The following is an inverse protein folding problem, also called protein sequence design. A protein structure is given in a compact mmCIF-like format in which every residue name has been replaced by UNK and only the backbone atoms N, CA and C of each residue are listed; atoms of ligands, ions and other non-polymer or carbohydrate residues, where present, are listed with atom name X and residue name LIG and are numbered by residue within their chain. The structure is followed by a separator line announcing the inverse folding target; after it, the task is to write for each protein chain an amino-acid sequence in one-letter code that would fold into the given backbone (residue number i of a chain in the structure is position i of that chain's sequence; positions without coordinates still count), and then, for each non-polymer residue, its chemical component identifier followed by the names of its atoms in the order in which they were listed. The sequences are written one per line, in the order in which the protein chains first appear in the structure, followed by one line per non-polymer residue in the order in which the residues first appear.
data_IF_854821413642
#
_entry.id   IF_854821413642
#
_cell.length_a   1.000
_cell.length_b   1.000
_cell.length_c   1.000
_cell.angle_alpha   90.00
_cell.angle_beta   90.00
_cell.angle_gamma   90.00
#
_symmetry.space_group_name_H-M   'P 1'
#
loop_
_entity.id
_entity.type
_entity.pdbx_description
1 polymer ?
#
# COMPACT_ATOMS: atom_id res chain seq x y z
N UNK A 1 -4.87 -1.15 22.90
CA UNK A 1 -5.22 -0.29 22.17
C UNK A 1 -4.64 -0.50 19.96
N UNK A 2 -5.46 -1.78 19.62
CA UNK A 2 -4.53 -1.97 19.16
C UNK A 2 -4.24 -0.37 17.56
N UNK A 3 -3.18 -0.49 17.74
CA UNK A 3 -2.99 0.77 16.64
C UNK A 3 -3.08 -0.02 15.05
N UNK A 4 -4.43 0.32 14.56
CA UNK A 4 -4.48 0.56 13.40
C UNK A 4 -3.53 1.01 12.88
N UNK A 5 -2.42 0.15 11.90
CA UNK A 5 -1.24 0.42 11.33
C UNK A 5 -1.86 1.52 10.28
N UNK A 6 -1.65 3.14 10.62
CA UNK A 6 -1.72 4.27 10.18
C UNK A 6 -0.37 4.26 9.12
N UNK A 7 -0.52 4.12 7.73
CA UNK A 7 0.50 4.50 7.22
C UNK A 7 0.92 6.59 7.44
N UNK A 8 2.08 6.47 7.60
CA UNK A 8 2.50 8.09 7.56
C UNK A 8 2.91 8.28 6.16
N UNK A 9 2.55 9.18 5.37
CA UNK A 9 3.24 9.94 4.29
C UNK A 9 4.28 10.88 4.85
N UNK A 10 5.19 10.77 3.91
CA UNK A 10 6.76 11.55 4.26
C UNK A 10 6.64 12.43 3.72
N UNK A 11 6.25 12.19 2.64
CA UNK A 11 5.75 14.38 1.70
C UNK A 11 4.69 14.16 0.81
N UNK A 12 4.31 15.11 0.52
CA UNK A 12 3.28 16.07 0.09
C UNK A 12 2.91 15.76 -1.15
N UNK A 13 2.24 14.71 -1.47
CA UNK A 13 1.99 14.62 -3.22
C UNK A 13 1.95 15.19 -4.01
N UNK A 14 1.67 16.90 -3.29
CA UNK A 14 1.45 17.81 -4.15
C UNK A 14 2.59 18.73 -4.71
N UNK A 15 3.40 19.14 -3.70
CA UNK A 15 4.91 19.82 -3.69
C UNK A 15 5.70 19.78 -2.81
N UNK A 16 5.64 18.40 -2.31
CA UNK A 16 7.34 17.46 -2.38
C UNK A 16 7.74 18.36 -0.57
N UNK A 17 6.56 18.89 0.50
CA UNK A 17 7.37 19.33 1.78
C UNK A 17 7.02 18.36 2.33
N UNK A 18 7.63 17.88 3.24
CA UNK A 18 7.38 17.08 4.63
C UNK A 18 7.47 17.44 5.55
N UNK A 19 6.91 18.33 6.19
CA UNK A 19 5.80 19.26 7.14
C UNK A 19 3.82 18.53 6.61
N UNK A 20 3.94 17.61 7.31
CA UNK A 20 2.66 16.61 7.61
C UNK A 20 2.38 16.53 8.54
N UNK A 21 0.75 17.10 8.70
CA UNK A 21 -0.10 16.78 10.09
C UNK A 21 -1.20 15.97 9.89
N UNK A 22 -1.35 15.06 10.74
CA UNK A 22 -2.74 14.72 10.59
C UNK A 22 -3.62 15.32 11.36
N UNK A 23 -5.21 15.47 10.24
CA UNK A 23 -6.69 16.07 10.63
C UNK A 23 -7.53 15.02 11.10
N UNK A 24 -8.10 15.90 11.80
CA UNK A 24 -9.26 14.56 12.59
C UNK A 24 -10.38 14.34 11.52
N UNK A 25 -10.90 15.07 10.36
CA UNK A 25 -11.78 15.05 9.32
C UNK A 25 -11.22 15.18 8.12
N UNK A 26 -11.65 14.36 7.49
CA UNK A 26 -12.24 12.85 6.66
C UNK A 26 -10.31 12.00 7.83
N UNK A 27 -11.34 10.74 7.92
CA UNK A 27 -10.51 9.27 9.02
C UNK A 27 -9.24 9.89 7.60
N UNK A 28 -8.11 9.60 8.46
CA UNK A 28 -6.58 9.17 7.46
C UNK A 28 -6.63 10.57 6.46
N UNK A 29 -7.07 11.61 6.99
CA UNK A 29 -6.68 13.08 6.46
C UNK A 29 -5.31 13.45 7.35
N UNK A 30 -4.50 14.25 6.22
CA UNK A 30 -3.24 15.26 6.58
C UNK A 30 -3.67 15.99 5.91
N UNK A 31 -2.70 17.62 6.27
CA UNK A 31 -2.62 19.06 5.84
C UNK A 31 -1.03 18.80 5.78
N UNK A 32 -0.99 19.30 4.38
CA UNK A 32 0.36 20.09 4.12
C UNK A 32 0.60 21.22 4.45
N UNK A 33 1.37 21.63 5.22
CA UNK A 33 1.52 23.02 6.39
C UNK A 33 2.32 23.97 4.88
N UNK A 34 3.02 23.64 4.10
CA UNK A 34 3.84 24.44 3.36
C UNK A 34 2.70 24.96 1.71
N UNK A 35 1.95 23.89 1.83
CA UNK A 35 1.31 24.13 0.01
C UNK A 35 -0.32 24.14 0.70
N UNK A 36 -0.54 24.23 2.27
CA UNK A 36 -1.88 24.16 2.85
C UNK A 36 -3.26 23.18 2.10
N UNK A 37 -2.67 21.74 1.33
CA UNK A 37 -3.72 20.67 0.96
C UNK A 37 -4.01 20.03 1.80
N UNK A 38 -5.14 19.43 2.11
CA UNK A 38 -5.68 18.31 2.56
C UNK A 38 -5.69 17.19 1.87
N UNK A 39 -4.95 15.78 2.48
CA UNK A 39 -5.66 14.68 1.12
C UNK A 39 -5.29 13.39 2.54
N UNK A 40 -6.27 12.43 1.44
CA UNK A 40 -6.06 11.30 2.54
C UNK A 40 -5.49 9.82 2.25
N UNK A 41 -4.64 9.20 2.87
CA UNK A 41 -4.12 7.86 2.94
C UNK A 41 -5.30 6.68 3.47
N UNK A 42 -5.27 6.11 1.70
CA UNK A 42 -5.99 4.60 2.40
C UNK A 42 -5.17 3.64 1.70
N UNK A 43 -5.13 2.59 2.35
CA UNK A 43 -4.47 0.80 1.72
C UNK A 43 -5.85 0.56 1.00
N UNK A 44 -5.58 0.26 -0.45
CA UNK A 44 -6.25 -0.23 -1.54
C UNK A 44 -6.36 -1.72 -1.22
N UNK A 45 -4.95 -2.61 -1.01
CA UNK A 45 -4.46 -4.03 -1.51
C UNK A 45 -3.33 -4.08 -2.06
N UNK A 46 -3.07 -5.61 -2.14
CA UNK A 46 -1.19 -5.47 -2.59
C UNK A 46 -1.85 -5.55 -4.56
N UNK A 47 -0.81 -5.67 -5.05
CA UNK A 47 -0.67 -5.56 -6.34
C UNK A 47 0.38 -6.82 -6.91
N UNK A 48 -0.20 -7.82 -6.51
CA UNK A 48 0.35 -8.99 -6.92
C UNK A 48 1.02 -9.17 -8.78
N UNK A 49 1.70 -9.34 -8.99
CA UNK A 49 1.97 -9.91 -10.53
C UNK A 49 1.17 -11.26 -10.37
N UNK A 50 0.22 -11.74 -11.66
CA UNK A 50 -0.07 -12.81 -11.58
C UNK A 50 1.18 -14.15 -12.01
N UNK A 51 0.86 -14.89 -11.21
CA UNK A 51 2.25 -16.15 -11.46
C UNK A 51 2.22 -16.33 -13.07
N UNK A 52 3.59 -16.33 -13.41
CA UNK A 52 4.21 -16.91 -14.01
C UNK A 52 3.79 -18.22 -14.55
N UNK A 53 2.60 -18.93 -14.95
CA UNK A 53 2.97 -20.73 -15.24
C UNK A 53 4.41 -20.93 -15.67
N UNK A 54 4.96 -21.71 -14.69
CA UNK A 54 5.56 -22.90 -14.97
C UNK A 54 5.20 -24.20 -15.77
N UNK A 55 4.85 -24.16 -16.46
CA UNK A 55 4.03 -25.02 -17.32
C UNK A 55 5.29 -26.22 -17.38
N UNK A 56 5.20 -26.64 -16.13
CA UNK A 56 6.34 -28.07 -16.67
C UNK A 56 6.45 -28.97 -14.96
N UNK A 57 6.42 -30.67 -15.51
CA UNK A 57 6.54 -31.24 -14.72
C UNK A 57 5.51 -32.17 -13.92
N UNK A 58 4.85 -32.85 -14.49
CA UNK A 58 4.49 -34.69 -13.89
C UNK A 58 4.26 -35.22 -14.68
N UNK A 59 5.72 -35.64 -15.70
CA UNK A 59 5.91 -36.78 -16.68
C UNK A 59 5.57 -37.91 -15.07
N UNK A 60 4.76 -38.66 -15.22
CA UNK A 60 4.07 -40.22 -14.61
C UNK A 60 5.04 -40.62 -14.50
N UNK A 61 6.40 -41.14 -14.07
CA UNK A 61 7.10 -42.33 -13.87
C UNK A 61 6.51 -43.36 -13.34
N UNK A 62 5.93 -44.33 -14.57
CA UNK A 62 5.81 -46.08 -14.42
C UNK A 62 6.13 -46.30 -13.03
N UNK A 63 5.66 -46.78 -12.20
CA UNK A 63 6.00 -47.88 -11.35
C UNK A 63 4.80 -48.11 -10.62
N UNK A 64 4.17 -49.63 -10.95
CA UNK A 64 4.05 -50.14 -10.08
C UNK A 64 3.44 -51.60 -10.47
N UNK A 65 3.94 -52.56 -10.24
CA UNK A 65 3.56 -53.89 -10.37
C UNK A 65 3.63 -55.06 -11.26
#
# INVERSE_FOLDING_TARGET
MSATERATPFYCPYCGDEDLRPEEEPHAAWLCTGCRRVFTVKFVGLHLPSEIRSRDRTGETEVKR
#
